data_IF_722109856640
#
_entry.id   IF_722109856640
#
_cell.length_a   1.000
_cell.length_b   1.000
_cell.length_c   1.000
_cell.angle_alpha   90.00
_cell.angle_beta   90.00
_cell.angle_gamma   90.00
#
_symmetry.space_group_name_H-M   'P 1'
#
loop_
_entity.id
_entity.type
_entity.pdbx_description
1 polymer ?
#
# COMPACT_ATOMS: atom_id res chain seq x y z
N UNK A 1 -29.17 0.39 36.07
CA UNK A 1 -29.93 -1.08 36.49
C UNK A 1 -29.74 -1.75 34.63
N UNK A 2 -28.81 -2.80 34.77
CA UNK A 2 -29.04 -3.64 33.39
C UNK A 2 -29.36 -4.76 34.09
N UNK A 3 -30.07 -5.77 32.85
CA UNK A 3 -30.46 -6.84 33.38
C UNK A 3 -29.44 -8.26 32.20
N UNK A 4 -29.54 -8.86 32.87
CA UNK A 4 -28.03 -9.63 32.51
C UNK A 4 -28.91 -11.57 32.22
N UNK A 5 -28.69 -12.11 31.45
CA UNK A 5 -29.50 -13.91 31.47
C UNK A 5 -28.59 -14.56 30.89
N UNK A 6 -28.17 -15.44 31.62
CA UNK A 6 -27.37 -16.45 31.46
C UNK A 6 -28.29 -17.94 31.73
N UNK A 7 -28.51 -18.76 30.15
CA UNK A 7 -28.75 -19.63 29.93
C UNK A 7 -27.82 -20.85 29.80
N UNK A 8 -27.80 -21.33 31.03
CA UNK A 8 -26.97 -22.97 31.10
C UNK A 8 -28.16 -24.17 31.22
N UNK A 9 -27.94 -25.18 29.92
CA UNK A 9 -28.68 -26.37 30.09
C UNK A 9 -30.17 -26.14 30.40
N UNK A 10 -30.81 -26.20 31.76
CA UNK A 10 -32.45 -26.20 32.09
C UNK A 10 -33.19 -24.97 32.87
N UNK A 11 -31.62 -24.23 32.75
CA UNK A 11 -31.58 -23.28 33.99
C UNK A 11 -31.61 -21.90 33.43
N UNK A 12 -31.84 -20.63 33.64
CA UNK A 12 -31.89 -19.47 33.35
C UNK A 12 -31.92 -18.50 34.72
N UNK A 13 -30.42 -17.79 34.34
CA UNK A 13 -30.02 -16.97 36.05
C UNK A 13 -30.57 -15.55 35.30
N UNK A 14 -31.27 -14.83 36.06
CA UNK A 14 -31.24 -13.77 35.43
C UNK A 14 -30.56 -12.41 36.49
N UNK A 15 -29.56 -12.23 36.12
CA UNK A 15 -29.16 -11.20 36.87
C UNK A 15 -29.49 -9.86 36.84
N UNK A 16 -29.99 -8.81 37.75
CA UNK A 16 -29.92 -7.59 37.92
C UNK A 16 -28.61 -6.89 38.48
N UNK A 17 -27.70 -6.10 37.26
CA UNK A 17 -26.46 -5.48 37.27
C UNK A 17 -26.47 -3.92 37.97
N UNK A 18 -26.18 -3.52 39.12
CA UNK A 18 -25.78 -1.93 39.27
C UNK A 18 -24.88 -2.03 39.74
N UNK A 19 -23.92 -1.31 38.70
CA UNK A 19 -22.53 -0.80 38.73
C UNK A 19 -21.48 -2.23 39.57
N UNK A 20 -21.08 -2.74 40.78
CA UNK A 20 -20.31 -3.47 41.00
C UNK A 20 -21.40 -4.64 41.64
N UNK A 21 -22.46 -4.45 41.99
CA UNK A 21 -23.67 -5.28 42.70
C UNK A 21 -24.19 -5.88 41.99
N UNK A 22 -24.25 -6.97 42.11
CA UNK A 22 -24.83 -8.28 40.97
C UNK A 22 -26.00 -8.64 41.75
N UNK A 23 -27.42 -8.73 41.24
CA UNK A 23 -28.51 -9.45 42.47
C UNK A 23 -29.08 -10.48 41.67
N UNK A 24 -29.01 -11.95 42.21
CA UNK A 24 -29.68 -12.93 41.47
C UNK A 24 -30.98 -13.20 42.61
N UNK A 25 -32.13 -13.58 41.69
CA UNK A 25 -33.16 -14.04 42.76
C UNK A 25 -33.54 -15.32 42.94
N UNK A 26 -33.76 -16.61 43.07
CA UNK A 26 -34.46 -17.80 43.53
C UNK A 26 -35.30 -17.98 44.44
N UNK A 27 -36.44 -18.48 44.12
CA UNK A 27 -37.76 -19.30 44.51
C UNK A 27 -37.18 -20.07 45.52
N UNK A 28 -37.67 -20.56 47.02
CA UNK A 28 -36.95 -21.09 47.79
C UNK A 28 -37.49 -22.43 46.77
N UNK A 29 -38.92 -22.75 46.24
CA UNK A 29 -39.21 -23.86 45.64
C UNK A 29 -37.91 -24.28 44.71
N UNK A 30 -37.10 -23.50 43.91
CA UNK A 30 -35.76 -24.12 43.31
C UNK A 30 -34.23 -24.68 44.13
N UNK A 31 -34.66 -24.25 45.16
CA UNK A 31 -33.53 -24.91 46.43
C UNK A 31 -33.97 -25.65 47.70
N UNK A 32 -33.56 -26.58 47.67
CA UNK A 32 -33.57 -27.44 48.83
C UNK A 32 -32.85 -27.07 50.13
N UNK A 33 -32.88 -25.80 50.58
CA UNK A 33 -32.40 -25.25 51.81
C UNK A 33 -33.60 -25.72 53.02
N UNK A 34 -32.58 -25.97 54.04
CA UNK A 34 -33.40 -26.28 55.06
C UNK A 34 -33.42 -25.91 56.26
N UNK A 35 -32.23 -25.46 56.10
CA UNK A 35 -31.43 -24.32 57.69
C UNK A 35 -30.69 -23.22 56.01
N UNK A 36 -30.88 -21.82 56.60
CA UNK A 36 -30.19 -20.40 56.09
C UNK A 36 -28.53 -20.85 56.29
N UNK A 37 -28.25 -21.53 57.23
CA UNK A 37 -26.84 -21.61 57.78
C UNK A 37 -25.78 -22.39 56.98
N UNK A 38 -26.98 -23.18 55.73
CA UNK A 38 -26.60 -24.19 54.23
C UNK A 38 -25.23 -23.12 53.86
N UNK A 39 -25.92 -22.28 53.41
CA UNK A 39 -25.11 -20.95 52.54
C UNK A 39 -24.07 -20.37 53.33
N UNK A 40 -23.62 -20.91 54.44
CA UNK A 40 -22.04 -20.65 54.65
C UNK A 40 -21.07 -21.64 54.14
N UNK A 41 -21.30 -22.65 53.38
CA UNK A 41 -20.66 -23.08 52.22
C UNK A 41 -20.65 -22.40 51.42
N UNK A 42 -21.00 -21.75 50.63
CA UNK A 42 -20.77 -20.86 49.91
C UNK A 42 -20.51 -19.31 49.42
N UNK A 43 -20.98 -18.62 51.06
CA UNK A 43 -20.61 -17.50 51.45
C UNK A 43 -19.27 -16.90 51.88
N UNK A 44 -18.62 -18.55 51.97
CA UNK A 44 -17.14 -18.27 52.70
C UNK A 44 -16.26 -17.62 51.45
N UNK A 45 -15.49 -16.51 52.08
CA UNK A 45 -14.69 -15.97 51.38
C UNK A 45 -13.20 -17.03 50.66
N UNK A 46 -13.18 -16.91 49.45
CA UNK A 46 -12.05 -17.48 48.57
C UNK A 46 -11.73 -16.80 47.46
N UNK A 47 -10.68 -17.10 46.85
CA UNK A 47 -10.21 -16.48 45.86
C UNK A 47 -10.68 -17.19 44.40
N UNK A 48 -11.43 -18.05 44.39
CA UNK A 48 -12.00 -18.54 43.47
C UNK A 48 -13.04 -18.33 42.87
N UNK A 49 -13.80 -16.89 43.96
CA UNK A 49 -15.65 -17.14 43.80
C UNK A 49 -15.67 -15.87 44.19
N UNK A 50 -16.41 -14.81 43.23
CA UNK A 50 -16.52 -13.57 43.91
C UNK A 50 -17.18 -13.24 45.32
N UNK A 51 -17.53 -12.53 45.92
CA UNK A 51 -17.60 -12.37 47.64
C UNK A 51 -19.47 -12.33 47.66
N UNK A 52 -20.24 -12.94 48.19
CA UNK A 52 -21.58 -13.22 47.97
C UNK A 52 -21.61 -13.19 49.46
N UNK A 53 -23.05 -12.31 49.62
CA UNK A 53 -24.01 -12.46 50.50
C UNK A 53 -25.53 -12.87 50.05
N UNK A 54 -26.38 -13.73 51.21
CA UNK A 54 -27.65 -13.77 50.57
C UNK A 54 -28.15 -13.18 51.52
N UNK A 55 -29.63 -13.15 51.16
CA UNK A 55 -30.49 -12.35 52.22
C UNK A 55 -32.06 -13.08 51.92
N UNK A 56 -32.67 -13.60 52.84
CA UNK A 56 -33.74 -14.74 53.00
C UNK A 56 -35.13 -13.42 52.46
N UNK A 57 -35.81 -13.69 52.14
CA UNK A 57 -37.36 -12.67 51.90
C UNK A 57 -38.72 -14.19 51.78
N UNK A 58 -39.58 -14.01 52.48
CA UNK A 58 -40.90 -14.72 52.51
C UNK A 58 -40.67 -16.10 51.60
N UNK A 59 -40.92 -15.93 50.28
CA UNK A 59 -40.51 -16.67 49.14
C UNK A 59 -39.50 -17.13 48.30
N UNK A 60 -38.18 -16.10 48.48
CA UNK A 60 -37.12 -16.00 47.70
C UNK A 60 -35.71 -15.89 48.80
N UNK A 61 -34.75 -16.53 47.96
CA UNK A 61 -33.59 -16.01 48.29
C UNK A 61 -32.82 -15.21 47.50
N UNK A 62 -31.93 -13.94 48.08
CA UNK A 62 -31.48 -12.94 47.34
C UNK A 62 -30.21 -12.90 47.09
N UNK A 63 -29.47 -13.41 45.83
CA UNK A 63 -27.91 -13.33 45.84
C UNK A 63 -27.33 -12.27 45.65
N UNK A 64 -26.49 -11.37 46.51
CA UNK A 64 -26.14 -10.18 46.58
C UNK A 64 -24.54 -10.67 46.07
N UNK A 65 -23.61 -10.30 44.49
CA UNK A 65 -22.44 -10.35 44.58
C UNK A 65 -21.93 -9.38 44.24
N UNK A 66 -20.52 -9.22 44.50
CA UNK A 66 -20.01 -7.94 44.61
C UNK A 66 -18.61 -8.17 43.84
N UNK A 67 -18.94 -7.60 42.08
CA UNK A 67 -17.87 -7.62 41.15
C UNK A 67 -16.75 -6.35 41.08
N UNK A 68 -16.20 -6.72 41.38
CA UNK A 68 -15.21 -5.07 41.53
C UNK A 68 -14.96 -5.10 40.24
N UNK A 69 -15.14 -3.59 40.33
CA UNK A 69 -15.26 -3.13 38.64
C UNK A 69 -13.69 -3.05 37.86
N UNK A 70 -12.33 -3.87 39.14
CA UNK A 70 -10.78 -3.87 38.41
C UNK A 70 -10.99 -4.92 38.35
N UNK A 71 -11.53 -6.12 38.38
CA UNK A 71 -11.56 -7.16 37.64
C UNK A 71 -11.99 -7.01 36.04
N UNK A 72 -11.66 -7.98 35.34
CA UNK A 72 -11.80 -7.84 33.75
C UNK A 72 -13.05 -9.00 33.67
N UNK A 73 -14.42 -8.53 33.08
CA UNK A 73 -15.37 -9.09 32.42
C UNK A 73 -14.51 -9.77 30.58
N UNK A 74 -15.67 -10.69 30.26
CA UNK A 74 -15.23 -11.58 29.28
C UNK A 74 -15.13 -10.60 28.21
N UNK A 75 -15.65 -9.91 27.69
CA UNK A 75 -15.87 -8.10 26.84
C UNK A 75 -14.43 -7.75 26.95
N UNK A 76 -13.79 -7.66 27.87
CA UNK A 76 -12.37 -6.59 28.10
C UNK A 76 -11.76 -7.92 27.43
N UNK A 77 -11.82 -9.21 27.53
CA UNK A 77 -10.15 -10.27 26.93
C UNK A 77 -10.24 -9.85 25.93
N UNK A 78 -11.07 -9.42 25.05
CA UNK A 78 -10.82 -9.17 23.42
C UNK A 78 -9.83 -8.86 22.62
N UNK A 79 -9.33 -7.64 24.09
CA UNK A 79 -7.75 -6.71 23.30
C UNK A 79 -6.49 -7.41 23.87
N UNK A 80 -6.98 -8.73 24.60
CA UNK A 80 -5.40 -9.10 25.52
C UNK A 80 -5.12 -10.09 23.66
N UNK A 81 -3.39 -10.19 24.16
CA UNK A 81 -2.76 -11.06 23.21
C UNK A 81 -2.84 -12.61 23.42
N UNK A 82 -2.20 -13.08 22.56
CA UNK A 82 -2.57 -14.64 22.26
C UNK A 82 -1.59 -15.33 23.64
N UNK A 83 -0.81 -14.59 24.23
CA UNK A 83 -0.07 -15.11 25.39
C UNK A 83 -1.25 -14.85 26.59
N UNK A 84 -1.38 -14.04 26.53
CA UNK A 84 -2.36 -13.53 27.67
C UNK A 84 -3.51 -14.61 28.10
N UNK A 85 -4.50 -14.64 26.56
CA UNK A 85 -5.38 -15.46 26.56
C UNK A 85 -5.21 -16.96 27.05
N UNK A 86 -4.09 -17.34 26.83
CA UNK A 86 -3.26 -18.80 26.53
C UNK A 86 -3.63 -18.95 28.09
N UNK A 87 -2.63 -17.77 28.79
CA UNK A 87 -2.47 -17.99 30.08
C UNK A 87 -4.00 -17.64 31.27
N UNK A 88 -4.40 -17.42 30.70
CA UNK A 88 -6.26 -16.94 31.17
C UNK A 88 -6.68 -18.39 31.56
N UNK A 89 -6.68 -18.99 30.05
CA UNK A 89 -7.37 -20.06 29.56
C UNK A 89 -7.08 -21.41 30.72
N UNK A 90 -5.74 -21.12 31.30
CA UNK A 90 -4.88 -22.40 31.74
C UNK A 90 -5.45 -21.77 33.33
N UNK A 91 -5.36 -20.77 33.63
CA UNK A 91 -5.71 -20.65 34.48
C UNK A 91 -7.12 -20.91 35.52
N UNK A 92 -8.26 -21.39 34.17
CA UNK A 92 -9.73 -21.55 34.37
C UNK A 92 -9.91 -22.97 34.78
N UNK A 93 -8.66 -23.84 34.28
CA UNK A 93 -8.33 -25.13 34.76
C UNK A 93 -8.50 -25.69 36.03
N UNK A 94 -8.16 -24.26 37.07
CA UNK A 94 -8.40 -24.71 38.58
C UNK A 94 -9.43 -25.37 38.82
N UNK A 95 -10.55 -25.00 38.44
CA UNK A 95 -11.74 -25.09 38.74
C UNK A 95 -12.11 -26.40 38.40
N UNK A 96 -11.43 -27.42 37.93
CA UNK A 96 -11.37 -28.76 37.81
C UNK A 96 -11.43 -29.67 39.36
N UNK A 97 -10.69 -29.16 40.37
CA UNK A 97 -10.30 -28.96 41.59
C UNK A 97 -12.08 -29.51 42.56
N UNK A 98 -12.74 -28.22 42.16
CA UNK A 98 -14.26 -28.35 42.32
C UNK A 98 -15.22 -28.89 41.90
N UNK A 99 -15.13 -30.11 40.66
CA UNK A 99 -16.29 -31.27 40.37
C UNK A 99 -16.53 -31.85 41.15
N UNK A 100 -15.80 -32.41 42.02
CA UNK A 100 -16.26 -33.18 43.70
C UNK A 100 -15.89 -32.73 44.97
N UNK A 101 -16.20 -31.37 44.89
CA UNK A 101 -16.52 -30.97 46.14
C UNK A 101 -18.04 -30.34 46.10
N UNK A 102 -18.50 -29.55 47.10
CA UNK A 102 -20.03 -29.14 47.52
C UNK A 102 -20.60 -28.62 46.79
N UNK A 103 -19.53 -27.73 46.58
CA UNK A 103 -19.74 -26.62 45.79
C UNK A 103 -19.96 -26.61 43.93
N UNK A 104 -21.48 -25.93 43.75
CA UNK A 104 -21.16 -26.44 42.31
C UNK A 104 -20.90 -25.33 41.42
N UNK A 105 -20.42 -25.26 40.07
CA UNK A 105 -20.91 -24.27 39.21
C UNK A 105 -20.69 -24.37 38.11
N UNK A 106 -20.66 -23.78 36.54
CA UNK A 106 -20.41 -23.33 35.63
C UNK A 106 -19.69 -22.45 34.83
N UNK A 107 -18.96 -22.72 33.82
CA UNK A 107 -18.41 -22.22 32.77
C UNK A 107 -19.12 -21.43 32.16
N UNK A 108 -19.37 -20.16 32.36
CA UNK A 108 -19.79 -19.43 31.61
C UNK A 108 -19.07 -17.68 30.93
N UNK A 109 -19.22 -17.42 30.36
CA UNK A 109 -18.40 -15.99 29.52
C UNK A 109 -18.89 -14.86 30.74
N UNK A 110 -20.11 -15.24 31.13
CA UNK A 110 -20.77 -14.07 32.18
C UNK A 110 -21.05 -14.78 33.20
N UNK A 111 -19.98 -15.56 34.11
CA UNK A 111 -20.28 -16.34 34.96
C UNK A 111 -18.82 -16.21 35.50
N UNK A 112 -17.75 -15.87 34.94
CA UNK A 112 -16.28 -15.60 35.01
C UNK A 112 -15.79 -14.48 34.73
N UNK A 113 -14.97 -14.11 35.58
CA UNK A 113 -14.35 -12.81 35.75
C UNK A 113 -12.36 -12.99 36.18
N UNK A 114 -11.74 -12.14 36.00
CA UNK A 114 -10.43 -11.87 36.40
C UNK A 114 -9.87 -11.37 36.28
N UNK A 115 -9.05 -11.19 37.43
CA UNK A 115 -7.74 -10.50 38.00
C UNK A 115 -7.34 -9.81 36.94
N UNK A 116 -6.04 -8.65 37.83
CA UNK A 116 -4.81 -8.24 37.01
C UNK A 116 -3.62 -9.38 36.79
N UNK A 117 -4.07 -10.09 37.42
CA UNK A 117 -2.89 -11.63 36.87
C UNK A 117 -3.49 -12.93 36.48
N UNK A 118 -4.69 -12.67 35.39
CA UNK A 118 -5.43 -13.44 35.08
C UNK A 118 -5.99 -14.58 35.49
N UNK A 119 -6.18 -14.50 36.97
CA UNK A 119 -6.53 -15.16 37.83
C UNK A 119 -8.22 -15.41 38.01
N UNK A 120 -8.94 -16.59 37.35
CA UNK A 120 -10.12 -16.36 37.24
C UNK A 120 -11.04 -16.65 38.24
N UNK A 121 -11.88 -16.34 38.94
CA UNK A 121 -13.80 -15.78 39.93
C UNK A 121 -14.53 -16.09 39.26
N UNK A 122 -15.52 -17.23 39.65
CA UNK A 122 -16.87 -17.53 39.51
C UNK A 122 -17.66 -16.45 40.14
N UNK A 123 -18.65 -16.15 39.87
CA UNK A 123 -19.71 -15.22 39.85
C UNK A 123 -20.88 -16.00 41.04
N UNK A 124 -21.48 -16.92 40.30
CA UNK A 124 -22.69 -17.82 40.82
C UNK A 124 -22.23 -19.08 40.85
N UNK A 125 -22.44 -19.54 42.11
CA UNK A 125 -22.13 -21.30 42.23
C UNK A 125 -23.16 -21.55 43.33
N UNK A 126 -23.08 -22.63 43.25
CA UNK A 126 -24.28 -23.60 44.26
C UNK A 126 -23.93 -24.20 45.69
N UNK A 127 -24.97 -24.75 45.80
CA UNK A 127 -24.51 -26.26 46.64
C UNK A 127 -24.71 -27.83 46.18
N UNK A 128 -24.08 -28.48 46.23
CA UNK A 128 -24.28 -30.08 45.21
C UNK A 128 -25.60 -30.66 46.31
N UNK A 129 -26.45 -30.94 45.03
CA UNK A 129 -28.12 -31.81 45.45
C UNK A 129 -29.17 -30.41 46.34
N UNK A 130 -29.16 -29.38 46.38
CA UNK A 130 -29.66 -28.23 47.32
C UNK A 130 -29.65 -27.20 46.88
N UNK A 131 -28.61 -26.15 46.20
CA UNK A 131 -29.05 -24.78 45.29
C UNK A 131 -28.17 -24.61 44.10
N UNK A 132 -29.17 -24.62 42.89
CA UNK A 132 -28.49 -24.86 41.85
C UNK A 132 -27.35 -23.67 41.35
N UNK A 133 -26.33 -23.86 40.38
CA UNK A 133 -26.09 -25.13 39.41
C UNK A 133 -25.93 -26.74 40.07
N UNK A 134 -26.56 -27.43 39.15
CA UNK A 134 -26.22 -29.08 39.48
C UNK A 134 -24.57 -28.84 39.53
N UNK A 135 -24.43 -30.16 39.78
CA UNK A 135 -22.80 -30.44 39.49
C UNK A 135 -22.46 -30.87 38.12
N UNK A 136 -21.19 -30.46 37.94
CA UNK A 136 -21.02 -30.88 36.72
C UNK A 136 -20.25 -31.70 36.48
N UNK A 137 -20.29 -32.92 35.17
CA UNK A 137 -20.03 -34.20 35.43
C UNK A 137 -18.33 -33.39 34.65
N UNK A 138 -17.07 -34.57 34.17
CA UNK A 138 -16.20 -34.13 34.11
C UNK A 138 -16.47 -33.55 32.33
N UNK A 139 -17.17 -34.73 31.59
CA UNK A 139 -17.51 -34.17 30.22
C UNK A 139 -18.26 -33.06 30.08
N UNK A 140 -19.11 -32.93 30.97
CA UNK A 140 -19.91 -31.24 30.59
C UNK A 140 -18.85 -30.29 30.99
N UNK A 141 -17.73 -30.24 32.00
CA UNK A 141 -16.39 -29.45 32.18
C UNK A 141 -16.07 -29.25 31.30
N UNK A 142 -15.62 -30.27 30.50
CA UNK A 142 -14.85 -29.99 28.88
C UNK A 142 -15.46 -29.49 28.05
N UNK A 143 -16.65 -29.97 27.79
CA UNK A 143 -17.45 -29.25 26.96
C UNK A 143 -17.66 -27.95 27.27
N UNK A 144 -17.98 -27.28 28.13
CA UNK A 144 -18.07 -26.04 28.70
C UNK A 144 -16.70 -25.24 28.32
N UNK A 145 -15.42 -25.95 28.90
CA UNK A 145 -14.07 -25.57 28.77
C UNK A 145 -13.71 -25.21 26.82
N UNK A 146 -14.08 -26.39 26.20
CA UNK A 146 -14.11 -25.81 25.13
C UNK A 146 -14.14 -24.83 24.39
N UNK A 147 -15.78 -24.70 24.88
CA UNK A 147 -16.57 -23.91 24.44
C UNK A 147 -16.08 -22.05 24.93
N UNK A 148 -15.70 -22.53 25.95
CA UNK A 148 -14.75 -20.97 26.42
C UNK A 148 -13.51 -21.13 25.70
N UNK A 149 -12.70 -21.77 25.39
CA UNK A 149 -11.34 -21.83 24.71
C UNK A 149 -11.83 -21.49 23.19
N UNK A 150 -12.48 -21.91 22.75
CA UNK A 150 -12.84 -21.61 21.29
C UNK A 150 -13.91 -19.66 21.05
N UNK A 151 -14.11 -19.74 21.83
CA UNK A 151 -15.32 -18.38 21.92
C UNK A 151 -14.16 -17.34 22.40
N UNK A 152 -13.37 -17.81 22.85
CA UNK A 152 -12.18 -16.30 23.18
C UNK A 152 -11.18 -15.94 22.30
N UNK A 153 -10.87 -16.68 21.22
CA UNK A 153 -9.87 -16.83 20.09
C UNK A 153 -10.50 -16.84 18.74
N UNK A 154 -12.16 -17.30 18.51
CA UNK A 154 -13.09 -17.53 17.79
C UNK A 154 -13.87 -15.40 17.62
N UNK A 155 -13.59 -14.85 16.17
CA UNK A 155 -14.49 -13.96 16.01
C UNK A 155 -15.84 -13.77 15.50
N UNK A 156 -16.33 -15.55 14.87
CA UNK A 156 -16.99 -15.96 14.34
C UNK A 156 -18.24 -16.31 15.41
N UNK A 157 -17.67 -17.57 16.65
CA UNK A 157 -18.73 -18.39 17.42
C UNK A 157 -18.39 -17.39 18.45
N UNK A 158 -19.64 -17.64 19.39
CA UNK A 158 -20.02 -17.14 20.77
C UNK A 158 -19.89 -18.59 21.39
N UNK A 159 -20.02 -18.28 22.74
CA UNK A 159 -19.66 -19.56 23.96
C UNK A 159 -21.18 -19.98 23.46
N UNK A 160 -22.31 -19.22 23.47
CA UNK A 160 -24.11 -19.95 23.48
C UNK A 160 -23.79 -20.81 22.28
N UNK A 161 -23.69 -20.35 21.09
CA UNK A 161 -24.02 -21.14 19.92
C UNK A 161 -23.20 -22.72 19.94
N UNK A 162 -21.75 -22.85 20.40
CA UNK A 162 -21.36 -24.04 20.22
C UNK A 162 -21.61 -24.50 21.37
N UNK A 163 -22.03 -24.30 22.85
CA UNK A 163 -22.19 -24.94 23.95
C UNK A 163 -24.14 -25.43 23.31
N UNK A 164 -24.85 -24.65 22.24
CA UNK A 164 -26.17 -25.34 22.00
C UNK A 164 -26.02 -26.72 20.63
N UNK A 165 -24.53 -26.46 20.17
CA UNK A 165 -24.22 -28.17 19.62
C UNK A 165 -23.63 -27.69 18.43
N UNK A 166 -23.17 -26.29 17.77
CA UNK A 166 -21.99 -25.89 16.76
C UNK A 166 -20.62 -25.88 17.35
N UNK A 167 -19.90 -26.85 18.38
CA UNK A 167 -18.86 -27.01 18.66
C UNK A 167 -17.68 -28.04 17.64
N UNK A 168 -18.96 -28.66 17.49
CA UNK A 168 -17.96 -29.41 15.97
C UNK A 168 -18.09 -28.97 14.69
N UNK A 169 -18.41 -28.13 14.55
CA UNK A 169 -18.16 -26.91 13.59
C UNK A 169 -17.14 -25.90 13.43
N UNK A 170 -16.62 -25.65 14.83
CA UNK A 170 -15.67 -24.69 14.65
C UNK A 170 -14.26 -25.48 14.34
N UNK A 171 -14.01 -24.90 13.31
CA UNK A 171 -12.98 -25.39 12.43
C UNK A 171 -11.91 -24.07 11.66
N UNK A 172 -12.46 -22.47 11.74
CA UNK A 172 -12.17 -21.78 11.33
C UNK A 172 -10.38 -21.93 11.29
N UNK A 173 -9.69 -22.47 12.01
CA UNK A 173 -8.23 -22.04 12.86
C UNK A 173 -8.03 -23.80 13.30
N UNK A 174 -6.45 -24.01 13.10
CA UNK A 174 -6.38 -25.00 13.13
C UNK A 174 -6.31 -25.49 14.75
N UNK A 175 -6.15 -24.38 15.36
CA UNK A 175 -6.48 -24.50 16.81
C UNK A 175 -7.64 -24.40 17.77
N UNK A 176 -8.89 -24.48 17.26
CA UNK A 176 -10.33 -24.62 16.92
C UNK A 176 -10.61 -25.37 16.86
N UNK A 177 -10.23 -26.66 15.70
CA UNK A 177 -9.91 -27.79 14.99
C UNK A 177 -9.42 -28.50 16.22
N UNK A 178 -8.45 -28.59 17.17
CA UNK A 178 -7.40 -29.49 17.41
C UNK A 178 -8.58 -29.03 18.81
N UNK A 179 -8.60 -27.94 19.57
CA UNK A 179 -9.38 -28.11 20.99
C UNK A 179 -11.25 -28.52 20.58
N UNK A 180 -11.70 -28.27 19.43
CA UNK A 180 -12.60 -28.70 19.43
C UNK A 180 -13.19 -30.72 19.22
N UNK A 181 -11.36 -31.34 18.57
CA UNK A 181 -11.45 -32.61 18.66
C UNK A 181 -11.27 -33.41 20.26
N UNK A 182 -10.80 -32.82 21.16
CA UNK A 182 -10.08 -33.36 22.13
C UNK A 182 -11.26 -33.87 22.88
N UNK A 183 -10.82 -35.00 23.54
CA UNK A 183 -11.84 -36.20 24.00
C UNK A 183 -11.55 -35.89 25.75
N UNK A 184 -10.46 -35.79 26.02
CA UNK A 184 -10.01 -35.79 27.42
C UNK A 184 -9.31 -34.60 27.86
N UNK A 185 -9.79 -34.15 29.47
CA UNK A 185 -9.54 -33.00 30.08
C UNK A 185 -7.53 -32.85 29.88
N UNK A 186 -7.48 -33.72 30.59
CA UNK A 186 -5.83 -33.95 30.64
C UNK A 186 -4.58 -33.90 29.11
N UNK A 187 -5.77 -34.27 28.31
CA UNK A 187 -4.45 -34.16 26.66
C UNK A 187 -4.82 -32.67 26.28
N UNK A 188 -6.40 -31.70 26.97
CA UNK A 188 -6.95 -30.20 26.30
C UNK A 188 -5.97 -29.25 27.26
N UNK A 189 -5.45 -29.74 28.64
CA UNK A 189 -4.69 -28.74 29.21
C UNK A 189 -2.95 -28.94 28.86
N UNK A 190 -3.01 -29.92 28.61
CA UNK A 190 -1.69 -30.32 28.26
C UNK A 190 -1.52 -29.47 26.16
N UNK A 191 -2.47 -29.68 25.76
CA UNK A 191 -2.14 -28.85 24.33
C UNK A 191 -2.41 -27.33 24.83
N UNK A 192 -2.97 -26.92 25.72
CA UNK A 192 -3.01 -25.65 26.75
C UNK A 192 -1.41 -25.15 26.73
N UNK A 193 -0.88 -25.63 27.80
CA UNK A 193 0.30 -25.95 28.19
C UNK A 193 1.52 -25.62 26.89
N UNK A 194 0.93 -26.84 26.39
CA UNK A 194 2.25 -26.73 24.88
C UNK A 194 2.01 -25.64 24.18
N UNK A 195 0.90 -25.10 23.43
CA UNK A 195 0.45 -23.69 23.07
C UNK A 195 1.31 -22.74 23.73
N UNK A 196 0.83 -22.41 24.98
CA UNK A 196 0.93 -21.05 26.00
C UNK A 196 3.08 -21.02 26.33
N UNK A 197 3.32 -21.94 26.03
CA UNK A 197 5.17 -22.11 25.72
C UNK A 197 5.69 -22.26 24.38
N UNK A 198 4.67 -22.58 23.34
CA UNK A 198 5.56 -22.13 21.77
C UNK A 198 5.17 -20.46 21.90
N UNK A 199 4.15 -20.11 22.53
CA UNK A 199 4.02 -18.64 22.19
C UNK A 199 4.86 -17.70 23.37
N UNK A 200 5.09 -18.04 24.02
CA UNK A 200 5.54 -17.10 25.19
C UNK A 200 7.12 -17.23 24.19
N UNK A 201 7.73 -18.39 23.76
CA UNK A 201 9.04 -18.48 23.31
C UNK A 201 9.00 -17.56 22.05
N UNK A 202 7.91 -17.65 21.25
CA UNK A 202 7.86 -16.95 20.34
C UNK A 202 7.82 -15.07 20.45
N UNK A 203 7.45 -14.75 21.64
CA UNK A 203 7.07 -13.68 21.96
C UNK A 203 8.67 -13.27 22.59
N UNK A 204 9.34 -13.61 23.57
CA UNK A 204 10.46 -13.66 24.22
C UNK A 204 11.79 -13.37 23.10
N UNK A 205 11.37 -14.59 21.86
CA UNK A 205 12.25 -14.05 20.94
C UNK A 205 12.29 -12.96 19.55
N UNK A 206 10.93 -12.58 19.50
CA UNK A 206 10.78 -11.95 18.29
C UNK A 206 10.53 -10.65 18.71
N UNK A 207 9.79 -10.29 19.78
CA UNK A 207 9.20 -9.34 20.69
C UNK A 207 10.18 -8.43 21.35
N UNK A 208 10.32 -7.18 20.93
CA UNK A 208 11.30 -6.43 22.39
C UNK A 208 10.07 -5.59 22.88
N UNK A 209 9.45 -5.40 24.30
CA UNK A 209 9.02 -3.78 24.76
C UNK A 209 10.02 -2.55 24.33
N UNK A 210 9.58 -1.65 23.30
CA UNK A 210 9.96 -0.29 23.12
C UNK A 210 9.08 0.71 23.50
N UNK A 211 9.67 1.41 24.59
CA UNK A 211 8.72 2.55 24.79
C UNK A 211 7.77 3.46 23.50
N UNK A 212 6.47 4.00 23.25
CA UNK A 212 5.80 4.09 22.21
C UNK A 212 6.48 5.39 21.86
N UNK A 213 6.94 6.21 22.51
CA UNK A 213 7.37 7.93 21.94
C UNK A 213 8.87 7.25 20.86
N UNK A 214 9.66 6.05 21.55
CA UNK A 214 11.18 5.93 20.77
C UNK A 214 10.91 5.53 19.64
N UNK A 215 9.56 4.34 19.55
CA UNK A 215 9.13 3.52 18.31
C UNK A 215 8.84 4.28 17.11
N UNK A 216 7.95 5.90 17.48
CA UNK A 216 7.28 7.02 16.83
C UNK A 216 8.67 7.38 16.54
N UNK A 217 9.30 7.96 17.37
CA UNK A 217 10.68 8.85 17.00
C UNK A 217 11.45 8.17 15.68
N UNK A 218 11.67 6.84 15.92
CA UNK A 218 12.58 6.34 14.91
C UNK A 218 11.68 5.70 13.78
N UNK A 219 10.48 6.05 13.88
CA UNK A 219 9.61 5.34 12.71
C UNK A 219 9.52 6.65 11.82
N UNK A 220 9.53 8.20 12.58
CA UNK A 220 9.36 9.46 11.78
C UNK A 220 11.13 9.38 11.49
N UNK A 221 12.00 9.04 11.76
CA UNK A 221 13.20 9.20 11.68
C UNK A 221 13.76 8.66 10.05
N UNK A 222 13.37 7.16 10.11
CA UNK A 222 13.08 6.32 8.65
C UNK A 222 12.82 7.18 7.92
N UNK A 223 11.78 7.28 8.12
CA UNK A 223 10.42 8.45 6.64
C UNK A 223 11.44 9.29 6.10
N UNK A 224 12.00 10.21 7.20
CA UNK A 224 12.85 11.55 6.73
C UNK A 224 13.94 11.11 5.97
N UNK A 225 14.72 9.77 6.63
CA UNK A 225 15.58 9.66 5.79
C UNK A 225 15.73 8.77 4.20
N UNK A 226 14.27 8.65 4.28
CA UNK A 226 14.06 7.85 2.72
C UNK A 226 13.97 9.14 1.66
N UNK A 227 12.98 9.60 2.15
CA UNK A 227 13.02 11.11 1.89
C UNK A 227 13.85 12.28 1.57
N UNK A 228 14.38 12.14 2.04
CA UNK A 228 16.12 12.91 2.00
C UNK A 228 16.56 12.24 1.24
N UNK A 229 16.80 10.70 0.75
CA UNK A 229 17.35 10.03 0.17
C UNK A 229 16.79 10.23 -1.53
N UNK A 230 15.24 10.38 -1.24
CA UNK A 230 14.74 10.47 -2.79
C UNK A 230 14.77 11.77 -3.37
N UNK A 231 15.07 12.93 -2.80
CA UNK A 231 15.15 14.10 -3.02
C UNK A 231 16.73 13.88 -3.50
N UNK A 232 17.51 13.89 -3.05
CA UNK A 232 19.09 13.70 -3.64
C UNK A 232 19.36 13.00 -4.25
N UNK A 233 19.19 11.60 -4.28
CA UNK A 233 18.92 10.44 -5.87
C UNK A 233 18.59 11.08 -6.87
N UNK A 234 17.29 12.06 -6.96
CA UNK A 234 16.56 12.22 -8.16
C UNK A 234 17.20 13.33 -8.77
N UNK A 235 17.73 14.63 -8.50
CA UNK A 235 19.07 14.99 -9.38
C UNK A 235 20.07 14.02 -9.65
N UNK A 236 20.77 13.49 -9.19
CA UNK A 236 22.10 13.03 -9.36
C UNK A 236 21.52 11.52 -10.60
N UNK A 237 20.56 11.32 -10.57
CA UNK A 237 20.07 10.26 -11.44
C UNK A 237 19.58 10.76 -13.10
N UNK A 238 19.16 12.21 -12.51
CA UNK A 238 18.97 13.38 -13.83
C UNK A 238 20.55 13.70 -14.67
N UNK A 239 21.06 13.89 -13.69
CA UNK A 239 22.99 14.79 -14.35
C UNK A 239 23.35 13.82 -14.91
N UNK A 240 23.29 11.84 -14.11
CA UNK A 240 23.97 11.12 -14.44
C UNK A 240 23.72 10.25 -16.15
N UNK A 241 22.40 10.19 -16.06
CA UNK A 241 21.56 9.54 -17.05
C UNK A 241 20.85 10.90 -18.74
N UNK A 242 21.17 11.83 -18.33
CA UNK A 242 20.37 13.07 -19.03
C UNK A 242 21.29 14.25 -19.59
N UNK A 243 21.91 14.78 -18.14
CA UNK A 243 22.82 15.77 -18.25
C UNK A 243 23.99 16.02 -18.88
N UNK A 244 24.82 14.64 -18.58
CA UNK A 244 26.15 14.21 -18.61
C UNK A 244 26.19 13.36 -20.44
N UNK A 245 25.40 12.81 -20.84
CA UNK A 245 25.68 12.30 -22.17
C UNK A 245 24.70 13.32 -22.97
N UNK A 246 24.30 13.97 -22.82
CA UNK A 246 24.01 15.04 -23.48
C UNK A 246 25.14 16.17 -23.89
N UNK A 247 25.41 16.78 -23.07
CA UNK A 247 27.26 17.51 -22.73
C UNK A 247 28.09 16.42 -23.10
N UNK A 248 28.37 15.77 -23.23
CA UNK A 248 29.29 14.66 -23.98
C UNK A 248 29.40 14.53 -25.51
N UNK A 249 27.77 14.50 -25.79
CA UNK A 249 27.61 14.46 -27.24
C UNK A 249 28.22 15.75 -27.91
N UNK A 250 27.62 16.65 -27.44
CA UNK A 250 27.69 17.85 -28.12
C UNK A 250 29.61 18.67 -27.78
N UNK A 251 30.28 17.86 -27.22
CA UNK A 251 31.34 18.13 -26.88
C UNK A 251 32.27 17.05 -28.08
N UNK A 252 31.59 16.21 -28.30
CA UNK A 252 32.20 14.93 -29.64
C UNK A 252 31.88 15.68 -30.75
N UNK A 253 30.63 15.99 -30.84
CA UNK A 253 30.43 16.97 -31.94
C UNK A 253 31.50 17.74 -32.19
N UNK A 254 31.49 19.11 -31.32
CA UNK A 254 32.86 19.76 -31.36
C UNK A 254 34.00 19.46 -31.71
N UNK A 255 34.37 18.46 -31.42
CA UNK A 255 35.32 18.10 -31.81
C UNK A 255 35.69 17.08 -33.03
N UNK A 256 34.77 16.48 -33.52
CA UNK A 256 34.52 16.50 -34.68
C UNK A 256 34.44 17.21 -35.68
N UNK A 257 34.13 18.49 -35.58
CA UNK A 257 34.18 19.49 -35.98
C UNK A 257 35.37 20.51 -36.03
N UNK A 258 36.30 20.29 -35.14
CA UNK A 258 37.52 21.31 -34.98
C UNK A 258 38.71 20.15 -35.95
N UNK A 259 37.89 18.63 -35.85
CA UNK A 259 38.65 17.59 -36.61
C UNK A 259 38.34 17.63 -38.24
N UNK A 260 37.62 18.73 -38.82
CA UNK A 260 36.97 18.68 -39.98
C UNK A 260 36.17 17.57 -40.78
N UNK A 261 36.00 16.64 -39.60
CA UNK A 261 34.98 15.33 -39.75
C UNK A 261 33.23 15.96 -39.89
N UNK A 262 32.92 16.23 -40.66
CA UNK A 262 31.57 16.89 -40.66
C UNK A 262 30.40 15.91 -40.90
N UNK A 263 30.80 14.99 -41.27
CA UNK A 263 29.86 13.89 -41.44
C UNK A 263 29.22 13.13 -40.31
N UNK A 264 30.20 13.20 -38.92
CA UNK A 264 30.24 12.65 -37.87
C UNK A 264 29.65 13.92 -37.22
N UNK A 265 29.62 15.04 -36.99
CA UNK A 265 29.06 16.34 -36.42
C UNK A 265 27.59 15.75 -36.96
N UNK A 266 27.24 15.96 -38.25
CA UNK A 266 26.00 15.67 -38.51
C UNK A 266 25.02 14.24 -38.06
N UNK A 267 25.87 13.27 -37.71
CA UNK A 267 25.42 12.12 -37.16
C UNK A 267 25.18 12.17 -35.47
N UNK A 268 26.12 12.99 -35.07
CA UNK A 268 26.27 13.43 -33.77
C UNK A 268 24.77 13.92 -33.21
N UNK A 269 24.68 15.22 -34.15
CA UNK A 269 24.05 16.28 -33.69
C UNK A 269 22.25 15.88 -34.61
N UNK A 270 21.87 15.22 -35.54
CA UNK A 270 20.64 15.50 -36.32
C UNK A 270 19.59 14.35 -35.42
N UNK A 271 20.10 13.56 -34.56
CA UNK A 271 18.92 13.22 -33.97
C UNK A 271 18.04 14.01 -32.76
N UNK A 272 18.77 15.38 -32.23
CA UNK A 272 18.35 16.58 -31.49
C UNK A 272 17.64 17.23 -32.09
N UNK A 273 16.84 17.95 -31.33
CA UNK A 273 16.09 18.80 -31.45
C UNK A 273 16.64 20.07 -31.88
N UNK A 274 16.71 20.72 -32.44
CA UNK A 274 17.83 21.48 -33.09
C UNK A 274 17.18 23.15 -32.64
N UNK A 275 16.03 23.29 -31.95
CA UNK A 275 15.75 24.92 -31.71
C UNK A 275 16.51 24.62 -30.03
N UNK A 276 16.66 23.49 -29.57
CA UNK A 276 17.34 23.29 -27.81
C UNK A 276 18.54 23.11 -27.68
N UNK A 277 19.38 22.87 -29.12
CA UNK A 277 21.19 23.49 -29.34
C UNK A 277 21.67 24.54 -29.15
N UNK A 278 22.52 24.74 -28.38
CA UNK A 278 23.54 25.82 -28.10
C UNK A 278 23.69 26.45 -29.67
N UNK A 279 24.13 28.00 -29.73
CA UNK A 279 24.02 28.82 -30.83
C UNK A 279 25.57 28.00 -31.23
N UNK A 280 26.74 27.55 -30.52
CA UNK A 280 27.36 26.69 -31.24
C UNK A 280 27.68 25.87 -32.24
N UNK A 281 26.69 24.92 -31.54
CA UNK A 281 26.02 23.96 -32.21
C UNK A 281 25.67 23.32 -33.38
N UNK A 282 24.49 24.43 -33.42
CA UNK A 282 23.81 24.88 -34.13
C UNK A 282 24.85 25.31 -35.24
N UNK A 283 25.92 26.08 -35.57
CA UNK A 283 26.15 27.06 -36.04
C UNK A 283 27.33 25.29 -36.82
N UNK A 284 27.85 24.75 -36.15
CA UNK A 284 28.84 23.64 -36.21
C UNK A 284 28.23 22.68 -37.31
N UNK A 285 26.77 22.15 -36.83
CA UNK A 285 25.97 21.38 -37.72
C UNK A 285 24.80 22.09 -38.67
N UNK A 286 24.87 23.78 -38.91
CA UNK A 286 24.46 24.17 -40.10
C UNK A 286 25.98 24.03 -41.74
N UNK A 287 27.35 24.27 -40.53
CA UNK A 287 28.30 24.30 -41.16
C UNK A 287 28.52 22.80 -41.85
N UNK A 288 28.35 21.93 -41.28
CA UNK A 288 28.20 20.48 -41.59
C UNK A 288 27.22 20.34 -42.92
N UNK A 289 26.09 20.71 -42.64
CA UNK A 289 25.03 20.76 -43.35
C UNK A 289 25.00 20.92 -44.85
N UNK A 290 25.68 22.41 -44.73
CA UNK A 290 25.80 23.37 -45.95
C UNK A 290 27.44 22.80 -46.47
N UNK A 291 28.49 21.95 -45.96
CA UNK A 291 29.54 21.41 -46.83
C UNK A 291 28.98 20.00 -47.50
N UNK A 292 28.31 19.24 -46.91
CA UNK A 292 27.72 18.41 -47.43
C UNK A 292 26.62 18.55 -48.77
N UNK A 293 26.30 19.69 -48.70
CA UNK A 293 25.62 19.87 -49.66
C UNK A 293 26.15 19.90 -51.12
N UNK A 294 24.58 19.34 -52.25
CA UNK A 294 24.56 19.44 -53.73
C UNK A 294 25.38 20.74 -54.15
N UNK A 295 26.32 21.81 -53.82
CA UNK A 295 26.33 23.23 -53.98
C UNK A 295 27.39 23.10 -54.89
N UNK A 296 27.84 24.44 -55.78
CA UNK A 296 29.58 24.31 -56.46
C UNK A 296 29.57 24.90 -55.15
N UNK A 297 31.46 24.82 -55.11
CA UNK A 297 32.17 25.69 -54.24
C UNK A 297 32.20 27.15 -54.33
N UNK A 298 31.66 27.55 -55.23
CA UNK A 298 31.64 29.21 -55.27
C UNK A 298 30.54 29.88 -54.27
N UNK A 299 29.30 28.68 -54.76
CA UNK A 299 28.10 28.88 -53.33
C UNK A 299 28.05 28.65 -52.39
N UNK A 300 28.93 27.48 -51.83
CA UNK A 300 29.40 27.34 -50.40
C UNK A 300 30.43 28.03 -49.90
N UNK A 301 31.23 28.70 -50.70
CA UNK A 301 32.11 30.04 -50.08
C UNK A 301 31.69 31.21 -50.08
N UNK A 302 30.50 31.58 -50.73
CA UNK A 302 29.61 32.61 -50.30
C UNK A 302 28.56 31.96 -49.33
N UNK A 303 27.92 31.22 -49.10
CA UNK A 303 27.27 31.02 -47.93
C UNK A 303 28.20 30.78 -46.87
N UNK A 304 28.87 30.06 -46.33
CA UNK A 304 30.04 30.04 -45.54
C UNK A 304 30.34 31.57 -45.27
N UNK A 305 30.48 32.48 -46.06
CA UNK A 305 30.81 33.86 -45.17
C UNK A 305 30.00 34.60 -44.34
N UNK A 306 28.80 34.29 -44.95
CA UNK A 306 27.72 34.53 -44.71
C UNK A 306 26.91 34.39 -42.75
N UNK A 307 27.77 32.77 -42.33
CA UNK A 307 27.71 31.86 -41.28
C UNK A 307 28.99 32.29 -40.68
N UNK A 308 28.50 32.24 -39.28
CA UNK A 308 28.78 32.66 -37.64
C UNK A 308 28.32 32.60 -36.78
N UNK A 309 28.81 32.58 -35.57
CA UNK A 309 28.28 32.62 -34.31
C UNK A 309 27.59 33.54 -33.50
N UNK A 310 27.76 34.57 -34.70
CA UNK A 310 26.29 35.82 -34.93
C UNK A 310 25.65 35.62 -35.53
N UNK A 311 25.53 35.08 -36.66
CA UNK A 311 24.51 34.64 -37.55
C UNK A 311 23.18 34.43 -36.94
N UNK A 312 22.04 34.94 -37.42
CA UNK A 312 20.71 34.93 -37.10
C UNK A 312 20.31 33.64 -36.64
N UNK A 313 19.51 33.03 -35.70
CA UNK A 313 19.52 31.82 -35.15
C UNK A 313 18.71 30.96 -36.62
N UNK A 314 17.41 31.69 -36.81
CA UNK A 314 16.88 31.21 -37.78
C UNK A 314 17.16 31.08 -39.06
N UNK A 315 18.58 31.34 -39.55
CA UNK A 315 19.57 31.34 -40.73
C UNK A 315 19.93 29.98 -40.60
N UNK A 316 20.61 29.44 -39.44
CA UNK A 316 21.41 28.19 -38.91
C UNK A 316 20.14 27.72 -38.91
N UNK A 317 19.34 27.65 -38.26
CA UNK A 317 18.18 26.38 -38.54
C UNK A 317 17.53 26.26 -39.96
N UNK A 318 17.57 27.23 -40.59
CA UNK A 318 17.49 27.06 -42.20
C UNK A 318 18.07 26.11 -42.69
N UNK A 319 19.32 26.30 -42.45
CA UNK A 319 20.19 25.22 -42.96
C UNK A 319 20.24 24.00 -42.70
N UNK A 320 20.11 23.83 -41.26
CA UNK A 320 20.12 22.47 -40.35
C UNK A 320 18.57 21.77 -41.05
N UNK A 321 17.73 22.31 -40.94
CA UNK A 321 16.31 21.62 -41.71
C UNK A 321 16.60 21.15 -43.05
N UNK A 322 17.21 21.89 -43.72
CA UNK A 322 17.35 21.72 -45.31
C UNK A 322 18.37 20.44 -45.80
N UNK A 323 19.52 20.48 -44.75
CA UNK A 323 20.38 19.36 -44.56
C UNK A 323 19.78 18.16 -43.74
N UNK A 324 18.62 18.39 -43.30
CA UNK A 324 17.99 16.89 -42.85
C UNK A 324 16.99 17.06 -43.21
N UNK A 325 16.67 17.16 -44.72
CA UNK A 325 15.49 16.78 -45.58
C UNK A 325 14.22 17.58 -45.13
N UNK A 326 13.80 18.24 -44.17
CA UNK A 326 12.32 19.10 -43.89
C UNK A 326 12.75 20.45 -44.27
N UNK A 327 12.40 19.79 -45.76
CA UNK A 327 12.04 21.48 -46.56
C UNK A 327 10.58 21.77 -46.41
N UNK A 328 10.18 21.26 -45.15
CA UNK A 328 8.83 22.56 -45.01
C UNK A 328 9.34 23.55 -44.04
N UNK A 329 9.62 22.77 -42.90
CA UNK A 329 10.48 23.55 -41.92
C UNK A 329 11.29 25.02 -42.41
N UNK A 330 12.20 24.45 -43.39
CA UNK A 330 13.31 24.91 -43.94
C UNK A 330 12.37 26.12 -44.73
N UNK A 331 11.43 26.28 -45.48
CA UNK A 331 11.05 27.06 -46.50
C UNK A 331 9.95 28.02 -45.20
N UNK A 332 9.72 27.77 -44.03
CA UNK A 332 9.35 28.53 -43.48
C UNK A 332 10.04 29.49 -42.80
N UNK A 333 10.76 29.12 -42.62
CA UNK A 333 12.44 30.15 -42.01
C UNK A 333 12.67 30.71 -42.73
N UNK A 334 13.12 30.59 -44.27
CA UNK A 334 13.69 31.14 -44.88
C UNK A 334 12.41 31.96 -45.70
N UNK A 335 10.83 32.58 -45.43
CA UNK A 335 9.96 33.13 -45.32
C UNK A 335 9.54 33.82 -44.11
N UNK A 336 10.02 33.32 -42.92
CA UNK A 336 10.31 34.33 -41.62
C UNK A 336 11.26 35.33 -42.12
N UNK A 337 12.66 34.86 -42.47
CA UNK A 337 13.89 35.80 -42.59
C UNK A 337 13.13 36.52 -44.25
N UNK A 338 12.43 36.45 -44.51
CA UNK A 338 12.15 37.29 -46.04
C UNK A 338 13.39 37.07 -46.89
N UNK A 339 14.07 36.41 -47.37
CA UNK A 339 15.12 35.98 -48.03
C UNK A 339 14.45 35.33 -49.32
N UNK A 340 14.28 35.96 -50.81
CA UNK A 340 13.92 35.41 -51.81
C UNK A 340 14.88 34.48 -51.80
N UNK A 341 16.03 34.60 -51.89
CA UNK A 341 17.24 33.27 -52.59
C UNK A 341 16.82 32.29 -51.38
N UNK A 342 16.77 32.36 -50.36
CA UNK A 342 16.52 31.12 -49.54
C UNK A 342 15.42 30.46 -49.50
N UNK A 343 13.70 31.05 -50.24
CA UNK A 343 13.05 30.71 -50.51
C UNK A 343 13.07 30.17 -52.01
N UNK A 344 13.53 30.84 -52.73
CA UNK A 344 13.37 29.99 -54.25
C UNK A 344 14.46 28.81 -53.84
N UNK A 345 15.29 28.61 -53.05
CA UNK A 345 16.25 27.42 -53.25
C UNK A 345 15.54 26.23 -52.55
N UNK A 346 14.47 26.90 -51.10
CA UNK A 346 13.88 25.76 -50.51
C UNK A 346 12.59 25.34 -51.29
N UNK A 347 12.06 26.34 -51.81
CA UNK A 347 11.11 25.87 -53.20
C UNK A 347 11.42 24.94 -54.10
N UNK A 348 12.70 25.01 -54.71
CA UNK A 348 13.57 23.75 -55.40
C UNK A 348 14.00 22.59 -54.76
N UNK A 349 14.46 22.59 -53.72
CA UNK A 349 14.76 20.99 -52.59
C UNK A 349 12.77 20.51 -52.85
N UNK A 350 11.77 21.26 -52.45
CA UNK A 350 10.90 20.71 -52.41
C UNK A 350 10.07 20.30 -53.10
N UNK A 351 10.41 21.13 -54.67
CA UNK A 351 10.23 20.25 -55.82
C UNK A 351 11.09 18.71 -56.30
N UNK A 352 12.65 18.82 -55.91
CA UNK A 352 12.89 17.43 -56.18
C UNK A 352 13.15 16.37 -54.93
N UNK A 353 12.52 16.84 -53.80
CA UNK A 353 11.99 16.05 -52.93
C UNK A 353 10.29 15.44 -53.46
N UNK A 354 9.49 16.39 -53.68
CA UNK A 354 8.58 15.55 -54.11
C UNK A 354 8.47 14.78 -55.39
N UNK A 355 9.20 15.29 -56.22
CA UNK A 355 9.45 13.87 -57.46
C UNK A 355 10.17 12.52 -57.12
N UNK A 356 10.94 12.69 -55.77
CA UNK A 356 11.28 11.40 -55.63
C UNK A 356 10.28 10.66 -54.47
N UNK A 357 9.53 10.96 -54.02
CA UNK A 357 8.75 10.48 -52.85
C UNK A 357 7.80 9.76 -53.04
N UNK A 358 8.44 8.21 -53.24
CA UNK A 358 7.37 7.26 -53.46
C UNK A 358 5.54 6.56 -52.04
N UNK A 359 5.75 7.98 -51.67
CA UNK A 359 4.53 7.77 -50.44
C UNK A 359 3.41 8.20 -51.17
N UNK A 360 3.79 9.14 -51.79
CA UNK A 360 2.43 10.02 -52.38
C UNK A 360 1.88 9.72 -54.00
N UNK A 361 0.68 9.86 -53.93
CA UNK A 361 -0.35 9.26 -55.18
C UNK A 361 0.07 10.13 -56.24
N UNK A 362 -0.37 9.42 -57.75
CA UNK A 362 0.20 10.58 -58.57
C UNK A 362 -0.40 11.98 -58.65
N UNK A 363 -1.57 11.92 -58.29
CA UNK A 363 -2.62 13.17 -58.38
C UNK A 363 -2.30 14.24 -57.21
N UNK A 364 -2.37 13.66 -55.98
CA UNK A 364 -1.91 14.60 -55.04
C UNK A 364 0.21 14.91 -55.02
N UNK A 365 0.77 14.19 -55.94
CA UNK A 365 2.07 14.66 -56.08
C UNK A 365 2.04 15.79 -57.45
N UNK A 366 1.42 15.29 -58.13
CA UNK A 366 0.79 16.56 -59.23
C UNK A 366 0.89 18.03 -58.95
N UNK A 367 -0.10 17.80 -58.59
CA UNK A 367 -1.36 18.85 -57.47
C UNK A 367 -0.31 19.77 -56.71
N UNK A 368 0.67 18.91 -55.76
CA UNK A 368 1.77 19.84 -55.20
C UNK A 368 3.06 20.30 -55.74
N UNK A 369 3.35 19.32 -56.47
CA UNK A 369 4.34 19.96 -57.68
C UNK A 369 4.11 21.07 -58.40
N UNK A 370 2.90 21.18 -58.89
CA UNK A 370 2.50 22.55 -59.37
C UNK A 370 2.49 23.81 -58.89
N UNK A 371 2.18 23.23 -57.51
CA UNK A 371 1.62 24.23 -56.53
C UNK A 371 2.88 25.07 -56.35
N UNK A 372 4.19 24.44 -55.90
CA UNK A 372 5.69 24.86 -55.70
C UNK A 372 6.29 25.78 -57.04
N UNK A 373 5.98 24.89 -58.07
CA UNK A 373 6.28 25.26 -59.21
C UNK A 373 6.06 26.86 -59.62
N UNK A 374 4.44 26.75 -59.52
CA UNK A 374 4.21 28.25 -59.59
C UNK A 374 4.53 29.09 -58.47
N UNK A 375 4.71 28.87 -57.23
CA UNK A 375 5.65 30.00 -56.68
C UNK A 375 7.25 30.14 -56.81
N UNK A 376 7.53 29.15 -57.11
CA UNK A 376 9.05 29.52 -57.93
C UNK A 376 9.39 30.18 -58.86
N UNK A 377 8.44 30.16 -59.69
CA UNK A 377 8.17 31.17 -60.99
C UNK A 377 7.70 32.24 -60.65
N UNK A 378 6.80 32.67 -59.61
CA UNK A 378 6.23 34.22 -58.91
C UNK A 378 7.72 34.94 -58.54
N UNK A 379 8.54 34.02 -57.77
CA UNK A 379 9.45 34.42 -57.05
C UNK A 379 10.61 35.20 -57.84
N UNK A 380 10.62 34.13 -58.69
CA UNK A 380 11.68 33.69 -60.29
C UNK A 380 11.79 35.67 -60.66
N UNK A 381 10.27 35.81 -61.19
CA UNK A 381 9.87 36.72 -61.97
C UNK A 381 10.06 38.23 -61.12
N UNK A 382 9.84 37.88 -59.92
CA UNK A 382 9.77 39.12 -59.06
C UNK A 382 10.74 39.33 -58.39
N UNK A 383 11.84 38.25 -58.52
CA UNK A 383 13.39 38.67 -57.50
C UNK A 383 14.98 38.18 -58.77
N UNK A 384 14.40 37.37 -59.81
CA UNK A 384 15.28 37.32 -60.41
C UNK A 384 16.33 37.82 -61.58
N UNK A 385 16.32 39.31 -61.56
CA UNK A 385 16.88 40.33 -62.40
C UNK A 385 18.12 40.72 -61.53
N UNK A 386 18.06 40.51 -60.07
CA UNK A 386 19.15 41.17 -59.45
C UNK A 386 20.66 40.63 -59.46
N UNK A 387 21.52 41.17 -59.51
CA UNK A 387 22.47 40.81 -60.10
C UNK A 387 23.41 40.43 -59.40
N UNK A 388 23.13 39.79 -58.15
CA UNK A 388 23.55 38.13 -57.02
C UNK A 388 22.66 37.62 -57.62
N UNK A 389 21.99 36.77 -58.80
CA UNK A 389 21.28 35.72 -58.60
C UNK A 389 21.50 34.75 -59.42
N UNK A 390 22.79 35.07 -60.54
CA UNK A 390 23.22 34.59 -61.10
C UNK A 390 23.89 32.50 -60.59
N UNK A 391 24.05 32.66 -58.95
CA UNK A 391 24.46 31.48 -58.37
C UNK A 391 23.89 30.22 -57.66
N UNK A 392 22.71 30.89 -57.16
CA UNK A 392 21.87 29.72 -57.09
C UNK A 392 21.05 29.05 -58.03
N UNK A 393 20.72 29.48 -59.08
CA UNK A 393 19.82 28.81 -59.99
C UNK A 393 19.95 28.73 -61.15
N UNK A 394 21.22 28.42 -61.40
CA UNK A 394 21.58 27.51 -62.98
C UNK A 394 22.31 26.65 -62.57
N UNK A 395 21.85 25.37 -61.30
CA UNK A 395 22.02 24.01 -61.63
C UNK A 395 21.21 22.89 -62.01
N UNK A 396 20.26 24.03 -62.87
CA UNK A 396 19.44 22.90 -63.79
C UNK A 396 19.64 22.40 -65.32
N UNK A 397 20.77 23.27 -65.93
CA UNK A 397 21.06 23.17 -67.18
C UNK A 397 22.71 22.47 -67.76
N UNK A 398 22.97 21.23 -66.87
CA UNK A 398 24.11 20.18 -67.18
C UNK A 398 24.06 18.95 -66.60
N UNK A 399 22.98 18.12 -67.29
CA UNK A 399 23.22 16.75 -67.52
C UNK A 399 22.13 16.42 -68.44
#
# INVERSE_FOLDING_TARGET
MTEKIIQIDAMNYQFQIEKENWKLEMTKSQTRIKDFRQFDIITGVSSEFVPLTIEEADDMFTFLYQVDKKLYKWDNLSRFGRNEKLRLLRNVAQFREYLNKRITFFLHPDNIVFNANLIPSIIHRGIRDIVPPTPLSEEQFLTQYKCLIIALFSQKHNFDDLYAGLLKDAKETTFEQTVAQMESLDALLQFLDDSFEKEQTKTEKNMQLVPKKSYKSFKYLAFSFIAATVILAAPLIYFTFIKFPYQNKLLEANASFIATDYDKVITQLNEEEFESLPIASKYELAFAYITAEKLGEAQKKSIMKNISLKSDEKYLLYWMYNGKGNFDKSLDLAKTLDDPQLIMYGLVKQIESLKNNPDLSGEERDQKLKTYEQQLDEYKKKYGNSSSDKNLADTEKKE
#
